data_IF_214061115585
#
_entry.id   IF_214061115585
#
_cell.length_a   1.000
_cell.length_b   1.000
_cell.length_c   1.000
_cell.angle_alpha   90.00
_cell.angle_beta   90.00
_cell.angle_gamma   90.00
#
_symmetry.space_group_name_H-M   'P 1'
#
loop_
_entity.id
_entity.type
_entity.pdbx_description
1 polymer ?
#
# COMPACT_ATOMS: atom_id res chain seq x y z
N UNK A 1 -31.25 -5.63 2.53
CA UNK A 1 -29.53 -5.56 1.71
C UNK A 1 -29.43 -5.28 3.23
N UNK A 2 -27.67 -5.68 3.12
CA UNK A 2 -27.08 -6.02 4.48
C UNK A 2 -26.06 -4.81 4.36
N UNK A 3 -25.99 -4.06 3.27
CA UNK A 3 -25.29 -2.79 2.98
C UNK A 3 -24.11 -3.01 2.44
N UNK A 4 -23.14 -2.11 1.93
CA UNK A 4 -21.73 -1.47 2.14
C UNK A 4 -20.73 -1.98 2.95
N UNK A 5 -19.64 -2.73 3.41
CA UNK A 5 -18.54 -3.05 3.98
C UNK A 5 -18.02 -2.07 3.91
N UNK A 6 -17.07 -1.27 4.98
CA UNK A 6 -15.93 -0.50 4.69
C UNK A 6 -14.79 -0.84 4.01
N UNK A 7 -14.44 0.62 2.96
CA UNK A 7 -13.27 0.07 1.31
C UNK A 7 -14.30 -0.20 0.37
N UNK A 8 -15.55 -0.55 0.95
CA UNK A 8 -16.52 -1.06 -0.69
C UNK A 8 -16.62 0.12 -1.23
N UNK A 9 -16.32 -0.04 -2.27
CA UNK A 9 -17.43 0.87 -3.44
C UNK A 9 -18.59 0.16 -4.28
N UNK A 10 -19.77 0.83 -4.15
CA UNK A 10 -20.56 0.48 -5.20
C UNK A 10 -20.36 0.35 -6.74
N UNK A 11 -19.58 1.50 -7.16
CA UNK A 11 -19.13 1.10 -8.44
C UNK A 11 -17.76 1.57 -8.71
N UNK A 12 -17.01 0.54 -9.11
CA UNK A 12 -15.81 0.71 -9.53
C UNK A 12 -15.37 1.54 -10.59
N UNK A 13 -14.20 2.84 -10.57
CA UNK A 13 -13.70 3.05 -12.03
C UNK A 13 -12.88 2.34 -12.78
N UNK A 14 -13.79 2.17 -14.34
CA UNK A 14 -12.88 1.64 -15.40
C UNK A 14 -11.69 2.15 -15.58
N UNK A 15 -11.04 2.67 -15.79
CA UNK A 15 -10.00 3.15 -16.03
C UNK A 15 -9.75 4.78 -14.67
N UNK A 16 -8.16 5.00 -14.16
CA UNK A 16 -8.25 6.24 -13.50
C UNK A 16 -7.57 7.51 -14.65
N UNK A 17 -7.95 8.64 -14.21
CA UNK A 17 -7.51 9.79 -14.99
C UNK A 17 -8.89 10.27 -16.37
N UNK A 18 -8.40 10.64 -16.85
CA UNK A 18 -8.55 11.49 -18.54
C UNK A 18 -7.92 10.94 -19.30
N UNK A 19 -7.08 10.53 -19.15
CA UNK A 19 -5.92 10.68 -20.24
C UNK A 19 -5.96 9.46 -20.62
N UNK A 20 -6.63 8.76 -21.39
CA UNK A 20 -6.46 7.69 -22.02
C UNK A 20 -6.64 7.64 -23.56
N UNK A 21 -5.77 6.88 -23.94
CA UNK A 21 -5.74 6.53 -25.62
C UNK A 21 -5.56 5.26 -25.52
N UNK A 22 -6.02 5.02 -27.35
CA UNK A 22 -6.37 3.81 -28.04
C UNK A 22 -4.29 3.43 -28.30
N UNK A 23 -4.09 1.63 -28.23
CA UNK A 23 -3.19 0.98 -28.96
C UNK A 23 -3.17 1.08 -29.89
N UNK A 24 -2.91 0.11 -30.80
CA UNK A 24 -2.32 -0.61 -31.96
C UNK A 24 -3.43 -1.41 -31.99
N UNK A 25 -4.10 -2.37 -30.75
CA UNK A 25 -4.98 -3.20 -30.57
C UNK A 25 -6.48 -2.95 -30.04
N UNK A 26 -7.68 -2.99 -31.13
CA UNK A 26 -8.98 -2.29 -30.75
C UNK A 26 -9.11 -2.12 -29.59
N UNK A 27 -9.09 -3.61 -28.73
CA UNK A 27 -9.49 -4.00 -27.19
C UNK A 27 -8.60 -3.21 -26.24
N UNK A 28 -7.40 -2.93 -26.49
CA UNK A 28 -6.50 -2.18 -25.63
C UNK A 28 -6.68 -0.99 -25.75
N UNK A 29 -6.92 -0.31 -24.39
CA UNK A 29 -6.44 1.05 -24.11
C UNK A 29 -5.49 1.33 -23.02
N UNK A 30 -4.69 2.45 -23.25
CA UNK A 30 -3.72 2.58 -22.10
C UNK A 30 -4.12 4.05 -21.71
N UNK A 31 -4.22 4.25 -20.26
CA UNK A 31 -4.00 5.44 -19.21
C UNK A 31 -2.42 5.75 -19.18
N UNK A 32 -2.91 7.30 -19.15
CA UNK A 32 -1.34 8.24 -19.16
C UNK A 32 -1.32 8.92 -17.78
N UNK A 33 -0.71 8.67 -16.50
CA UNK A 33 -0.76 8.68 -14.95
C UNK A 33 0.65 9.04 -14.09
N UNK A 34 0.15 10.34 -13.72
CA UNK A 34 0.69 10.89 -12.58
C UNK A 34 2.06 9.54 -11.77
N UNK A 35 3.21 9.65 -12.13
CA UNK A 35 4.15 8.97 -11.28
C UNK A 35 5.02 9.68 -10.73
N UNK A 36 5.19 9.29 -8.95
CA UNK A 36 5.92 9.66 -8.64
C UNK A 36 7.31 9.62 -8.88
N UNK A 37 8.39 9.80 -9.11
CA UNK A 37 10.03 10.44 -8.84
C UNK A 37 10.89 8.76 -8.06
N UNK A 38 11.36 8.30 -8.31
CA UNK A 38 12.12 6.81 -7.88
C UNK A 38 12.33 7.30 -6.56
N UNK A 39 13.16 8.79 -6.48
CA UNK A 39 13.51 8.82 -5.04
C UNK A 39 12.87 9.43 -3.97
N UNK A 40 11.53 9.54 -4.71
CA UNK A 40 10.82 10.09 -3.68
C UNK A 40 9.75 8.92 -3.33
N UNK A 41 9.43 8.19 -4.26
CA UNK A 41 9.08 6.88 -4.12
C UNK A 41 9.49 5.96 -2.95
N UNK A 42 10.64 5.88 -2.92
CA UNK A 42 11.74 5.17 -1.80
C UNK A 42 11.38 5.64 -0.54
N UNK A 43 11.80 6.77 -0.50
CA UNK A 43 11.55 7.54 0.96
C UNK A 43 10.21 7.48 1.57
N UNK A 44 9.01 7.52 0.75
CA UNK A 44 7.62 7.43 0.88
C UNK A 44 7.84 5.78 1.86
N UNK A 45 8.43 4.85 0.90
CA UNK A 45 8.43 3.38 1.21
C UNK A 45 8.92 3.12 2.72
N UNK A 46 10.44 3.41 2.68
CA UNK A 46 10.71 4.07 3.97
C UNK A 46 10.32 3.96 5.38
N UNK A 47 9.39 5.17 4.97
CA UNK A 47 8.85 5.79 5.86
C UNK A 47 7.19 4.92 6.40
N UNK A 48 6.88 4.36 4.98
CA UNK A 48 5.65 3.90 5.33
C UNK A 48 5.88 2.34 6.46
N UNK A 49 7.28 1.69 5.61
CA UNK A 49 7.30 -0.09 6.39
C UNK A 49 8.22 0.08 8.07
N UNK A 50 9.05 1.53 8.38
CA UNK A 50 8.88 2.16 9.75
C UNK A 50 7.55 1.83 10.55
N UNK A 51 6.41 2.60 9.70
CA UNK A 51 5.22 2.72 10.62
C UNK A 51 4.50 1.43 10.33
N UNK A 52 4.57 0.44 9.87
CA UNK A 52 4.30 -0.82 9.76
C UNK A 52 5.17 -1.57 10.90
N UNK A 53 6.20 -1.06 11.09
CA UNK A 53 7.08 -1.85 12.20
C UNK A 53 6.84 -1.30 13.14
N UNK A 54 6.00 -0.17 13.67
CA UNK A 54 6.24 0.37 15.33
C UNK A 54 3.99 -0.11 15.28
N UNK A 55 4.12 -0.79 14.19
CA UNK A 55 2.06 -0.56 14.30
C UNK A 55 1.38 0.56 14.11
N UNK A 56 1.59 1.85 13.52
CA UNK A 56 1.67 2.79 13.51
C UNK A 56 0.81 3.22 12.48
N UNK A 57 -0.93 2.99 13.07
CA UNK A 57 -1.94 3.22 11.75
C UNK A 57 -1.97 4.61 11.09
N UNK A 58 -1.21 5.50 12.16
CA UNK A 58 -2.17 7.17 12.03
C UNK A 58 -0.87 7.36 11.17
N UNK A 59 0.77 6.86 10.90
CA UNK A 59 1.65 7.43 10.29
C UNK A 59 1.21 6.50 9.25
N UNK A 60 1.30 5.40 8.78
CA UNK A 60 1.01 4.98 7.85
C UNK A 60 -0.61 5.41 7.01
N UNK A 61 -1.34 5.94 7.63
CA UNK A 61 -2.45 6.47 7.12
C UNK A 61 -1.80 7.92 6.40
N UNK A 62 -0.94 8.56 7.04
CA UNK A 62 -0.46 9.67 6.80
C UNK A 62 0.60 9.57 5.36
N UNK A 63 1.48 8.35 4.78
CA UNK A 63 1.97 8.28 4.16
C UNK A 63 1.50 7.55 3.14
N UNK A 64 0.56 7.38 2.68
CA UNK A 64 -0.34 6.62 1.77
C UNK A 64 -1.57 8.36 1.28
N UNK A 65 -1.96 8.75 2.18
CA UNK A 65 -2.89 10.15 1.70
C UNK A 65 -1.76 10.82 1.26
N UNK A 66 -0.77 10.71 1.42
CA UNK A 66 0.56 11.87 0.69
C UNK A 66 1.04 11.36 -0.35
N UNK A 67 1.23 10.14 -0.63
CA UNK A 67 1.81 9.06 -1.98
C UNK A 67 0.66 8.63 -2.77
N UNK A 68 -0.66 8.89 -2.34
CA UNK A 68 -1.47 8.58 -3.78
C UNK A 68 -2.78 9.19 -3.74
N UNK A 69 -2.91 9.48 -4.87
CA UNK A 69 -3.89 11.20 -4.83
C UNK A 69 -5.26 11.03 -4.57
N UNK A 70 -5.43 9.45 -4.87
CA UNK A 70 -6.96 8.86 -5.11
C UNK A 70 -7.02 8.14 -3.64
N UNK A 71 -5.95 8.02 -2.70
CA UNK A 71 -6.77 7.41 -1.30
C UNK A 71 -6.97 8.74 -0.67
N UNK A 72 -8.50 8.07 -0.09
CA UNK A 72 -9.30 10.00 0.70
C UNK A 72 -9.89 8.67 1.39
N UNK A 73 -10.53 9.67 2.18
CA UNK A 73 -11.45 8.81 3.25
C UNK A 73 -11.76 7.90 4.05
N UNK A 74 -10.31 6.99 4.09
CA UNK A 74 -9.73 6.48 5.13
C UNK A 74 -9.20 6.73 5.95
N UNK A 75 -10.45 6.55 7.30
CA UNK A 75 -10.52 6.46 8.83
C UNK A 75 -9.68 5.36 9.35
N UNK A 76 -8.85 5.69 9.68
CA UNK A 76 -8.43 4.35 10.85
C UNK A 76 -9.16 4.11 12.06
N UNK A 77 -9.99 3.10 11.42
CA UNK A 77 -10.99 2.55 12.17
C UNK A 77 -9.94 1.18 13.37
N UNK A 78 -10.49 0.96 14.69
CA UNK A 78 -9.94 0.26 15.09
C UNK A 78 -9.98 -1.43 14.98
N UNK A 79 -8.90 -1.86 14.08
CA UNK A 79 -9.13 -2.85 13.67
C UNK A 79 -9.20 -3.74 14.60
N UNK A 80 -9.64 -4.62 14.83
CA UNK A 80 -9.52 -5.84 16.14
C UNK A 80 -8.89 -6.71 15.78
N UNK A 81 -7.96 -6.88 14.55
CA UNK A 81 -7.17 -7.68 14.34
C UNK A 81 -6.00 -7.11 14.96
N UNK A 82 -5.77 -5.76 14.41
CA UNK A 82 -4.02 -5.17 14.60
C UNK A 82 -4.69 -4.85 16.24
N UNK A 83 -4.97 -4.36 16.90
CA UNK A 83 -5.55 -4.26 18.15
C UNK A 83 -4.96 -6.12 19.38
N UNK A 84 -5.75 -6.59 18.88
CA UNK A 84 -5.08 -8.28 18.97
C UNK A 84 -3.86 -8.68 18.77
N UNK A 85 -3.75 -8.58 17.55
CA UNK A 85 -2.44 -9.12 17.16
C UNK A 85 -1.19 -8.36 17.49
N UNK A 86 -1.06 -6.43 17.47
CA UNK A 86 -0.45 -6.04 17.53
C UNK A 86 0.22 -5.72 18.93
N UNK A 87 -0.65 -6.23 19.82
CA UNK A 87 -0.01 -6.07 21.21
C UNK A 87 0.41 -7.55 21.87
N UNK A 88 0.02 -9.05 20.83
CA UNK A 88 0.87 -9.99 21.05
C UNK A 88 2.14 -10.20 20.32
N UNK A 89 2.20 -9.16 19.19
CA UNK A 89 3.18 -8.63 18.42
C UNK A 89 4.53 -8.19 19.14
N UNK A 90 3.73 -6.98 19.47
CA UNK A 90 4.65 -6.16 20.37
C UNK A 90 5.51 -6.63 21.90
N UNK A 91 4.23 -8.04 22.21
CA UNK A 91 5.16 -8.67 23.53
C UNK A 91 6.04 -9.43 23.09
N UNK A 92 6.09 -10.03 21.73
CA UNK A 92 6.72 -11.08 21.16
C UNK A 92 8.68 -10.39 20.28
N UNK A 93 8.24 -9.89 19.47
CA UNK A 93 9.21 -9.08 19.26
C UNK A 93 10.24 -8.11 20.32
N UNK A 94 9.82 -8.30 21.69
CA UNK A 94 10.85 -8.44 22.57
C UNK A 94 12.06 -9.38 22.84
N UNK A 95 11.48 -10.41 22.34
CA UNK A 95 12.33 -11.90 22.32
C UNK A 95 12.67 -12.71 21.59
N UNK A 96 12.79 -12.26 20.54
CA UNK A 96 12.85 -12.55 18.64
C UNK A 96 14.02 -11.87 18.31
N UNK A 97 14.97 -12.62 17.61
CA UNK A 97 16.26 -12.14 16.83
C UNK A 97 15.83 -11.77 15.74
N UNK A 98 16.32 -11.08 14.66
CA UNK A 98 16.02 -10.69 13.07
C UNK A 98 16.21 -11.66 12.31
N UNK A 99 15.02 -12.22 11.76
CA UNK A 99 15.01 -13.35 10.83
C UNK A 99 15.43 -12.99 9.29
N UNK A 100 16.10 -13.88 8.82
CA UNK A 100 17.10 -13.46 7.39
C UNK A 100 15.97 -13.76 6.46
N UNK A 101 16.17 -12.73 5.31
CA UNK A 101 15.06 -13.03 4.20
C UNK A 101 14.99 -14.12 3.51
N UNK A 102 13.72 -14.63 3.59
CA UNK A 102 14.07 -15.81 2.56
C UNK A 102 13.24 -15.62 1.12
N UNK A 103 14.07 -14.38 0.64
CA UNK A 103 13.59 -13.62 -1.03
C UNK A 103 15.02 -14.24 -1.56
N UNK A 104 14.70 -15.46 -2.11
CA UNK A 104 15.98 -16.14 -3.41
C UNK A 104 16.12 -14.63 -4.18
N UNK A 105 17.07 -14.41 -4.77
CA UNK A 105 17.63 -13.24 -5.62
C UNK A 105 17.26 -14.17 -6.78
N UNK A 106 16.50 -13.55 -7.66
CA UNK A 106 16.18 -13.80 -8.81
C UNK A 106 17.31 -13.74 -9.90
N UNK A 107 18.40 -13.05 -9.83
CA UNK A 107 19.31 -13.11 -11.09
C UNK A 107 20.86 -12.57 -9.99
N UNK A 108 21.45 -13.97 -9.71
CA UNK A 108 22.22 -13.33 -8.52
C UNK A 108 24.07 -13.13 -9.39
N UNK A 109 24.02 -13.64 -11.26
CA UNK A 109 24.87 -12.92 -11.68
C UNK A 109 24.03 -11.93 -12.50
N UNK A 110 24.12 -10.82 -12.64
CA UNK A 110 23.73 -9.75 -13.93
C UNK A 110 25.78 -9.43 -13.96
N UNK A 111 26.10 -9.31 -15.10
CA UNK A 111 27.31 -8.96 -15.75
C UNK A 111 27.89 -7.30 -15.41
#
# INVERSE_FOLDING_TARGET
FIGLRPGEKLHEELLLGSNVTGTGHPMIMRAEEECLSYNRMNKLLQELMRYCDAMDCVGITSVLNTAVSGFGDHRVRYDHLWKKQGALLLQSKAAAPAAASNVKELFPDKP
#
